data_IF_457855311871
#
_entry.id   IF_457855311871
#
_cell.length_a   1.000
_cell.length_b   1.000
_cell.length_c   1.000
_cell.angle_alpha   90.00
_cell.angle_beta   90.00
_cell.angle_gamma   90.00
#
_symmetry.space_group_name_H-M   'P 1'
#
loop_
_entity.id
_entity.type
_entity.pdbx_description
1 polymer ?
#
# COMPACT_ATOMS: atom_id res chain seq x y z
N UNK A 1 -49.74 22.55 -48.09
CA UNK A 1 -48.72 21.26 -48.00
C UNK A 1 -47.27 22.02 -47.67
N UNK A 2 -46.87 21.48 -46.50
CA UNK A 2 -45.99 20.95 -46.05
C UNK A 2 -44.76 21.48 -46.41
N UNK A 3 -43.67 21.48 -46.04
CA UNK A 3 -43.07 21.23 -44.30
C UNK A 3 -41.72 21.80 -43.97
N UNK A 4 -42.41 22.21 -42.52
CA UNK A 4 -41.30 23.00 -41.33
C UNK A 4 -40.14 21.38 -41.03
N UNK A 5 -38.85 21.77 -41.40
CA UNK A 5 -37.88 21.07 -41.24
C UNK A 5 -37.74 21.16 -39.64
N UNK A 6 -37.83 20.21 -38.36
CA UNK A 6 -37.29 20.02 -37.31
C UNK A 6 -35.95 19.73 -37.23
N UNK A 7 -34.66 20.40 -36.30
CA UNK A 7 -33.86 19.65 -36.27
C UNK A 7 -34.19 19.22 -34.93
N UNK A 8 -33.56 18.00 -34.73
CA UNK A 8 -33.19 16.98 -33.62
C UNK A 8 -32.42 16.98 -33.04
N UNK A 9 -31.97 17.89 -31.89
CA UNK A 9 -30.49 17.78 -30.89
C UNK A 9 -31.01 16.27 -30.59
N UNK A 10 -30.05 15.63 -31.01
CA UNK A 10 -29.20 14.77 -29.65
C UNK A 10 -29.12 14.88 -28.49
N UNK A 11 -29.18 14.82 -27.71
CA UNK A 11 -28.48 14.59 -26.02
C UNK A 11 -27.91 13.27 -26.20
N UNK A 12 -26.59 13.06 -25.38
CA UNK A 12 -26.46 11.45 -25.10
C UNK A 12 -26.92 11.13 -23.76
N UNK A 13 -27.89 10.49 -23.64
CA UNK A 13 -28.98 9.97 -22.05
C UNK A 13 -27.67 9.27 -21.68
N UNK A 14 -26.95 9.55 -20.60
CA UNK A 14 -26.14 9.16 -19.73
C UNK A 14 -26.99 8.21 -19.13
N UNK A 15 -26.67 6.80 -19.56
CA UNK A 15 -27.24 5.66 -18.38
C UNK A 15 -27.12 6.15 -17.03
N UNK A 16 -27.91 5.66 -16.34
CA UNK A 16 -27.40 5.67 -14.53
C UNK A 16 -26.87 4.89 -14.50
N UNK A 17 -25.55 5.11 -13.30
CA UNK A 17 -24.69 4.63 -12.60
C UNK A 17 -25.71 3.95 -11.76
N UNK A 18 -25.70 2.83 -11.44
CA UNK A 18 -26.56 1.79 -10.71
C UNK A 18 -25.57 2.36 -9.39
N UNK A 19 -26.08 3.06 -8.15
CA UNK A 19 -25.48 3.33 -7.03
C UNK A 19 -25.87 1.97 -5.98
N UNK A 20 -24.69 1.19 -6.13
CA UNK A 20 -24.61 0.32 -5.23
C UNK A 20 -24.17 0.49 -3.84
N UNK A 21 -25.51 0.58 -3.01
CA UNK A 21 -24.94 0.85 -1.72
C UNK A 21 -23.83 0.14 -0.92
N UNK A 22 -22.58 0.72 -1.64
CA UNK A 22 -21.37 -0.32 -0.93
C UNK A 22 -21.42 0.57 0.60
N UNK A 23 -21.38 -0.41 1.57
CA UNK A 23 -21.24 0.48 3.05
C UNK A 23 -19.91 1.53 2.99
N UNK A 24 -18.91 1.39 2.32
CA UNK A 24 -18.29 2.20 2.31
C UNK A 24 -18.34 4.22 2.25
N UNK A 25 -20.13 4.25 1.39
CA UNK A 25 -20.41 5.48 1.50
C UNK A 25 -21.05 6.05 2.84
N UNK A 26 -20.90 5.03 3.95
CA UNK A 26 -21.86 5.72 5.18
C UNK A 26 -20.19 6.30 5.80
N UNK A 27 -18.77 5.68 5.44
CA UNK A 27 -17.72 6.30 6.98
C UNK A 27 -17.64 7.13 6.94
N UNK A 28 -16.88 7.75 7.42
CA UNK A 28 -15.85 9.41 7.47
C UNK A 28 -14.58 8.64 6.94
N UNK A 29 -14.45 10.70 6.51
CA UNK A 29 -12.92 10.69 5.57
C UNK A 29 -11.97 10.71 7.13
N UNK A 30 -12.15 10.80 7.97
CA UNK A 30 -11.12 10.98 8.94
C UNK A 30 -11.93 10.93 10.44
N UNK A 31 -11.32 9.52 11.08
CA UNK A 31 -11.83 9.72 12.48
C UNK A 31 -10.32 10.31 13.25
N UNK A 32 -10.43 10.47 14.62
CA UNK A 32 -9.67 10.40 15.48
C UNK A 32 -9.21 8.99 16.78
N UNK A 33 -8.41 8.45 16.52
CA UNK A 33 -7.78 7.72 17.22
C UNK A 33 -7.22 8.23 18.18
N UNK A 34 -7.39 8.23 19.74
CA UNK A 34 -7.01 9.12 20.85
C UNK A 34 -5.39 7.84 20.83
N UNK A 35 -4.28 8.64 21.76
CA UNK A 35 -3.43 7.61 22.27
C UNK A 35 -4.09 6.44 23.00
N UNK A 36 -4.29 6.94 24.35
CA UNK A 36 -4.85 6.44 25.25
C UNK A 36 -5.55 4.44 24.47
N UNK A 37 -6.59 4.92 23.33
CA UNK A 37 -6.92 3.72 22.70
C UNK A 37 -5.89 3.17 21.73
N UNK A 38 -4.95 3.75 21.43
CA UNK A 38 -3.92 2.90 19.93
C UNK A 38 -2.92 1.92 20.98
N UNK A 39 -2.67 2.52 22.54
CA UNK A 39 -1.75 1.93 23.14
C UNK A 39 -2.44 1.05 23.85
N UNK A 40 -3.47 0.75 23.99
CA UNK A 40 -4.17 0.01 25.09
C UNK A 40 -4.19 -1.23 25.46
N UNK A 41 -3.31 -1.84 24.14
CA UNK A 41 -2.95 -3.22 24.41
C UNK A 41 -1.43 -3.41 24.58
N UNK A 42 -0.61 -2.14 24.48
CA UNK A 42 0.56 -2.25 24.30
C UNK A 42 1.31 -2.29 25.63
N UNK A 43 1.78 -3.42 26.01
CA UNK A 43 2.91 -3.63 27.19
C UNK A 43 4.05 -2.82 26.90
N UNK A 44 4.55 -2.22 27.99
CA UNK A 44 6.34 -1.47 27.50
C UNK A 44 6.77 -2.22 28.32
N UNK A 45 8.26 -2.73 27.64
CA UNK A 45 9.52 -3.35 28.30
C UNK A 45 9.95 -2.89 29.39
N UNK A 46 10.11 -2.16 29.79
CA UNK A 46 10.32 -0.97 31.07
C UNK A 46 11.46 -0.41 30.83
N UNK A 47 12.40 -0.36 29.60
CA UNK A 47 13.50 0.43 29.46
C UNK A 47 12.69 1.72 28.50
N UNK A 48 11.77 1.90 27.99
CA UNK A 48 10.78 3.25 27.40
C UNK A 48 11.24 4.50 28.12
N UNK A 49 10.26 3.97 29.29
CA UNK A 49 10.24 5.57 30.33
C UNK A 49 11.45 6.12 30.04
N UNK A 50 12.89 5.43 31.01
CA UNK A 50 13.92 5.94 30.80
C UNK A 50 14.94 6.65 29.46
N UNK A 51 14.83 5.55 28.32
CA UNK A 51 15.17 6.12 26.92
C UNK A 51 14.44 7.71 26.39
N UNK A 52 13.11 7.74 27.32
CA UNK A 52 12.29 8.86 26.19
C UNK A 52 12.34 9.77 27.56
N UNK A 53 12.65 9.47 28.98
CA UNK A 53 12.99 10.70 29.97
C UNK A 53 14.51 11.22 29.50
N UNK A 54 15.40 10.57 30.04
CA UNK A 54 16.43 10.88 29.50
C UNK A 54 17.12 10.36 28.43
N UNK A 55 16.87 10.19 27.61
CA UNK A 55 17.72 10.36 25.85
C UNK A 55 18.64 9.50 25.89
N UNK A 56 18.20 8.22 27.32
CA UNK A 56 19.87 7.38 27.49
C UNK A 56 19.62 5.95 27.55
N UNK A 57 19.53 5.01 27.12
CA UNK A 57 19.37 3.52 27.20
C UNK A 57 20.51 2.39 27.81
N UNK A 58 20.35 2.42 28.93
CA UNK A 58 21.28 1.91 30.20
C UNK A 58 21.26 0.50 29.60
N UNK A 59 22.17 -0.05 28.39
CA UNK A 59 22.42 -1.43 28.41
C UNK A 59 22.98 -2.16 29.61
N UNK A 60 23.87 -2.03 30.60
CA UNK A 60 24.04 -2.98 31.41
C UNK A 60 22.84 -2.93 32.71
N UNK A 61 21.55 -2.28 32.66
CA UNK A 61 20.15 -2.48 33.34
C UNK A 61 20.04 -3.13 32.55
N UNK A 62 19.07 -3.10 31.08
CA UNK A 62 18.16 -3.83 30.64
C UNK A 62 19.10 -5.03 29.33
N UNK A 63 20.25 -4.69 29.41
CA UNK A 63 20.54 -5.48 28.64
C UNK A 63 21.29 -5.08 27.31
N UNK A 64 21.49 -5.60 26.17
CA UNK A 64 21.42 -5.06 24.78
C UNK A 64 20.33 -5.26 24.10
N UNK A 65 20.13 -4.64 23.04
CA UNK A 65 18.66 -5.25 21.98
C UNK A 65 19.10 -6.59 21.11
N UNK A 66 18.78 -7.39 21.55
CA UNK A 66 18.46 -8.44 20.27
C UNK A 66 18.02 -7.78 18.59
N UNK A 67 18.99 -8.39 17.63
CA UNK A 67 19.08 -7.66 16.33
C UNK A 67 17.38 -8.19 16.05
N UNK A 68 16.50 -6.68 15.79
CA UNK A 68 15.16 -7.00 15.37
C UNK A 68 15.10 -7.38 14.03
N UNK A 69 13.98 -8.81 14.27
CA UNK A 69 13.64 -9.62 12.85
C UNK A 69 12.46 -8.73 11.68
N UNK A 70 12.84 -8.77 10.90
CA UNK A 70 11.98 -8.14 9.65
C UNK A 70 11.59 -9.16 8.74
N UNK A 71 10.29 -8.59 8.03
CA UNK A 71 9.71 -9.14 7.25
C UNK A 71 9.96 -8.14 5.96
N UNK A 72 10.46 -9.33 4.68
CA UNK A 72 10.92 -8.37 3.26
C UNK A 72 9.61 -8.52 2.77
N UNK A 73 8.43 -7.65 2.56
CA UNK A 73 7.29 -7.71 1.30
C UNK A 73 7.41 -7.25 0.47
N UNK A 74 7.16 -8.05 -0.82
CA UNK A 74 7.17 -7.76 -2.53
C UNK A 74 6.36 -7.91 -2.96
N UNK A 75 5.60 -6.62 -3.73
CA UNK A 75 4.84 -6.73 -4.76
C UNK A 75 5.24 -6.98 -5.96
N UNK A 76 4.76 -8.06 -6.28
CA UNK A 76 4.79 -9.05 -7.41
C UNK A 76 3.53 -9.25 -8.46
N UNK A 77 3.73 -9.30 -10.45
CA UNK A 77 3.19 -9.97 -10.83
C UNK A 77 3.80 -10.14 -11.73
N UNK A 78 3.55 -11.82 -12.46
CA UNK A 78 3.86 -12.26 -13.93
C UNK A 78 2.93 -11.77 -14.73
N UNK A 79 3.14 -10.74 -15.93
CA UNK A 79 2.48 -10.35 -17.01
C UNK A 79 2.35 -10.98 -17.68
N UNK A 80 3.35 -12.24 -18.05
CA UNK A 80 3.22 -12.98 -18.68
C UNK A 80 2.48 -13.89 -18.94
N UNK A 81 1.69 -14.70 -17.81
CA UNK A 81 0.79 -15.75 -17.42
C UNK A 81 -0.24 -15.18 -18.15
N UNK A 82 -0.96 -16.01 -18.72
CA UNK A 82 -1.84 -15.84 -19.79
C UNK A 82 -3.16 -15.87 -19.24
N UNK A 83 -3.86 -16.80 -17.94
CA UNK A 83 -4.52 -16.42 -17.03
C UNK A 83 -4.98 -15.28 -16.54
N UNK A 84 -3.61 -14.73 -16.39
CA UNK A 84 -3.73 -13.26 -15.52
C UNK A 84 -3.81 -12.18 -16.50
N UNK A 85 -3.85 -12.67 -18.12
CA UNK A 85 -3.74 -11.31 -18.86
C UNK A 85 -5.09 -11.73 -19.15
N UNK A 86 -5.99 -12.67 -19.16
CA UNK A 86 -7.24 -12.77 -19.54
C UNK A 86 -8.50 -12.07 -18.53
N UNK A 87 -8.06 -12.29 -17.59
CA UNK A 87 -8.61 -12.08 -16.25
C UNK A 87 -8.81 -10.70 -16.30
N UNK A 88 -7.13 -9.86 -16.32
CA UNK A 88 -6.93 -8.43 -16.23
C UNK A 88 -7.92 -7.82 -17.45
N UNK A 89 -7.81 -8.28 -18.26
CA UNK A 89 -8.23 -7.41 -19.82
C UNK A 89 -10.10 -7.63 -19.46
N UNK A 90 -10.76 -8.81 -19.01
CA UNK A 90 -11.92 -8.70 -18.62
C UNK A 90 -12.66 -7.68 -18.01
N UNK A 91 -11.68 -7.17 -16.87
CA UNK A 91 -12.03 -5.57 -16.10
C UNK A 91 -11.72 -5.25 -16.62
N UNK A 92 -10.54 -4.45 -17.39
CA UNK A 92 -10.05 -3.13 -18.60
C UNK A 92 -11.16 -3.20 -19.07
N UNK A 93 -11.60 -3.79 -19.90
CA UNK A 93 -13.21 -3.38 -21.14
C UNK A 93 -13.91 -2.90 -20.29
N UNK A 94 -14.47 -3.07 -18.89
CA UNK A 94 -15.47 -2.79 -18.13
C UNK A 94 -15.12 -1.58 -16.77
N UNK A 95 -13.35 -1.03 -17.34
CA UNK A 95 -13.05 0.04 -16.55
C UNK A 95 -13.39 1.09 -16.94
N UNK A 96 -13.76 2.14 -15.57
CA UNK A 96 -14.50 3.35 -15.70
C UNK A 96 -13.23 4.42 -16.87
N UNK A 97 -12.41 3.97 -16.76
CA UNK A 97 -11.17 5.33 -17.41
C UNK A 97 -10.68 4.91 -18.77
N UNK A 98 -12.05 3.78 -19.47
CA UNK A 98 -12.04 3.33 -20.90
C UNK A 98 -12.07 4.76 -21.84
N UNK A 99 -11.44 5.87 -21.89
CA UNK A 99 -12.08 6.53 -22.97
C UNK A 99 -12.44 6.07 -24.77
N UNK A 100 -13.30 7.11 -25.43
CA UNK A 100 -13.78 6.65 -26.20
C UNK A 100 -13.06 5.80 -27.65
N UNK A 101 -12.15 6.42 -27.49
CA UNK A 101 -11.25 6.42 -28.72
C UNK A 101 -9.69 5.07 -28.13
N UNK A 102 -10.35 4.45 -26.93
CA UNK A 102 -9.55 3.28 -26.82
C UNK A 102 -7.61 3.37 -26.72
N UNK A 103 -7.41 4.24 -26.24
CA UNK A 103 -5.92 4.97 -25.75
C UNK A 103 -5.76 3.96 -24.45
N UNK A 104 -6.67 4.52 -23.27
CA UNK A 104 -6.50 3.95 -22.07
C UNK A 104 -5.62 2.54 -22.10
N UNK A 105 -6.71 1.49 -23.09
CA UNK A 105 -6.68 0.17 -22.78
C UNK A 105 -5.82 -0.29 -23.77
N UNK A 106 -5.38 0.14 -24.64
CA UNK A 106 -4.49 -0.19 -25.73
C UNK A 106 -2.82 0.16 -25.08
N UNK A 107 -2.67 1.59 -24.01
CA UNK A 107 -1.51 2.23 -23.61
C UNK A 107 -1.26 1.47 -21.99
N UNK A 108 -2.43 1.09 -21.32
CA UNK A 108 -2.00 1.12 -20.02
C UNK A 108 -1.51 -0.66 -19.64
N UNK A 109 -1.91 -1.44 -20.78
CA UNK A 109 -1.13 -2.95 -20.55
C UNK A 109 0.26 -3.72 -20.77
N UNK A 110 0.74 -2.81 -21.43
CA UNK A 110 2.19 -3.21 -22.16
C UNK A 110 3.38 -3.14 -21.17
N UNK A 111 3.52 -1.69 -20.47
CA UNK A 111 4.83 -1.34 -19.45
C UNK A 111 4.68 -1.77 -17.94
N UNK A 112 3.41 -1.90 -17.65
CA UNK A 112 3.03 -1.97 -15.86
C UNK A 112 3.11 -3.65 -15.68
N UNK A 113 3.04 -4.12 -16.16
CA UNK A 113 3.02 -5.71 -15.76
C UNK A 113 4.09 -6.51 -16.30
N UNK A 114 4.75 -5.86 -17.41
CA UNK A 114 6.10 -6.71 -17.48
C UNK A 114 7.28 -7.17 -16.77
N UNK A 115 7.48 -8.22 -16.16
CA UNK A 115 8.63 -9.17 -15.82
C UNK A 115 9.70 -9.06 -16.15
N UNK A 116 10.96 -8.45 -15.46
CA UNK A 116 12.48 -9.07 -16.27
C UNK A 116 13.51 -9.84 -15.44
N UNK A 117 12.76 -10.72 -14.72
CA UNK A 117 13.33 -11.60 -13.76
C UNK A 117 13.61 -10.74 -12.69
N UNK A 118 13.77 -9.61 -12.63
CA UNK A 118 14.05 -8.51 -11.40
C UNK A 118 14.23 -9.26 -9.73
N UNK A 119 12.76 -9.67 -10.06
CA UNK A 119 12.70 -10.21 -8.33
C UNK A 119 13.91 -11.23 -7.94
N UNK A 120 14.14 -12.37 -8.94
CA UNK A 120 14.93 -13.17 -9.01
C UNK A 120 16.47 -12.71 -8.17
N UNK A 121 16.80 -11.63 -8.64
CA UNK A 121 18.10 -10.79 -8.30
C UNK A 121 18.02 -10.30 -7.43
N UNK A 122 16.65 -9.20 -6.93
CA UNK A 122 16.66 -8.89 -5.49
C UNK A 122 16.75 -9.79 -4.12
N UNK A 123 16.04 -11.09 -4.30
CA UNK A 123 15.70 -12.07 -3.81
C UNK A 123 16.87 -12.52 -3.21
N UNK A 124 18.16 -12.75 -4.01
CA UNK A 124 19.62 -13.14 -4.04
C UNK A 124 20.56 -12.14 -3.10
N UNK A 125 20.00 -10.81 -3.50
CA UNK A 125 20.78 -9.22 -2.54
C UNK A 125 20.26 -9.42 -0.96
N UNK A 126 19.12 -10.08 -1.16
CA UNK A 126 18.61 -10.14 0.53
C UNK A 126 19.26 -11.13 1.32
N UNK A 127 19.54 -12.15 0.10
CA UNK A 127 20.43 -13.43 0.73
C UNK A 127 21.91 -12.95 1.34
N UNK A 128 22.51 -12.26 0.15
CA UNK A 128 23.92 -11.51 0.31
C UNK A 128 24.20 -11.05 1.61
N UNK A 129 23.00 -9.96 1.53
CA UNK A 129 23.47 -8.69 2.16
C UNK A 129 22.53 -8.54 3.39
N UNK A 130 21.28 -9.25 3.34
CA UNK A 130 20.35 -9.06 4.90
C UNK A 130 20.60 -10.45 5.42
N UNK A 131 20.51 -11.30 5.31
CA UNK A 131 19.97 -12.75 5.91
C UNK A 131 19.98 -13.19 7.43
N UNK A 132 21.04 -12.18 7.84
CA UNK A 132 21.27 -12.34 9.67
C UNK A 132 19.72 -11.85 10.11
N UNK A 133 19.14 -11.14 9.75
CA UNK A 133 17.74 -10.19 10.63
C UNK A 133 16.59 -10.78 9.75
N UNK A 134 16.48 -11.08 8.71
CA UNK A 134 15.32 -11.44 7.73
C UNK A 134 14.65 -12.68 8.69
N UNK A 135 13.00 -12.16 9.15
CA UNK A 135 12.16 -13.34 9.46
C UNK A 135 11.91 -14.37 8.72
N UNK A 136 11.36 -12.90 7.17
CA UNK A 136 10.36 -13.90 6.29
C UNK A 136 10.43 -12.97 5.41
N UNK A 137 10.87 -13.54 4.04
CA UNK A 137 10.30 -13.00 2.66
C UNK A 137 8.83 -13.47 1.66
N UNK A 138 7.88 -12.17 1.91
CA UNK A 138 6.39 -12.26 1.50
C UNK A 138 6.31 -12.05 0.02
N UNK A 139 5.78 -12.68 -1.45
CA UNK A 139 5.76 -12.18 -2.00
C UNK A 139 3.93 -12.36 -2.19
N UNK A 140 3.62 -10.89 -2.43
CA UNK A 140 2.12 -10.39 -2.56
C UNK A 140 2.17 -10.97 -4.42
N UNK A 141 0.98 -11.65 -4.27
CA UNK A 141 0.60 -11.85 -6.12
C UNK A 141 -0.88 -11.83 -6.23
N UNK A 142 -0.83 -11.86 -7.13
CA UNK A 142 -2.53 -11.78 -7.91
C UNK A 142 -2.72 -13.52 -8.07
N UNK A 143 -4.40 -13.91 -7.41
CA UNK A 143 -4.48 -15.36 -8.06
C UNK A 143 -4.65 -15.35 -9.65
N UNK A 144 -4.58 -16.93 -10.05
CA UNK A 144 -5.11 -17.14 -11.42
C UNK A 144 -5.71 -18.43 -11.76
N UNK A 145 -6.30 -18.69 -12.80
CA UNK A 145 -7.68 -19.24 -13.14
C UNK A 145 -8.16 -19.14 -14.41
N UNK A 146 -9.10 -20.29 -14.75
CA UNK A 146 -9.26 -19.87 -16.18
C UNK A 146 -10.54 -18.55 -16.32
N UNK A 147 -10.96 -18.20 -15.27
CA UNK A 147 -11.53 -17.10 -14.84
C UNK A 147 -11.78 -16.50 -13.49
N UNK A 148 -11.67 -15.52 -13.20
CA UNK A 148 -11.48 -15.22 -11.65
C UNK A 148 -12.58 -15.46 -10.62
N UNK A 149 -12.47 -15.96 -9.62
CA UNK A 149 -13.46 -16.57 -9.15
C UNK A 149 -13.57 -16.10 -7.43
N UNK A 150 -14.45 -15.43 -7.25
CA UNK A 150 -14.03 -14.42 -5.91
C UNK A 150 -14.43 -15.49 -4.53
N UNK A 151 -14.70 -16.21 -4.85
CA UNK A 151 -14.90 -17.76 -3.48
C UNK A 151 -13.26 -17.89 -3.58
N UNK A 152 -12.18 -18.08 -4.64
CA UNK A 152 -11.01 -18.80 -4.42
C UNK A 152 -11.31 -19.92 -5.25
N UNK A 153 -12.26 -20.44 -5.66
CA UNK A 153 -12.55 -21.84 -6.17
C UNK A 153 -11.78 -21.78 -7.63
N UNK A 154 -10.62 -22.49 -7.81
CA UNK A 154 -10.49 -23.21 -9.11
C UNK A 154 -8.99 -22.06 -8.84
N UNK A 155 -8.42 -21.24 -8.10
CA UNK A 155 -7.66 -20.16 -8.27
C UNK A 155 -6.77 -20.86 -7.56
N UNK A 156 -5.23 -20.28 -8.24
CA UNK A 156 -4.00 -20.11 -8.09
C UNK A 156 -3.13 -19.28 -7.75
N UNK A 157 -2.75 -18.53 -6.26
CA UNK A 157 -1.24 -17.65 -6.73
C UNK A 157 -0.57 -17.96 -7.62
N UNK A 158 -0.31 -17.10 -8.41
CA UNK A 158 0.81 -16.43 -9.18
C UNK A 158 2.19 -17.22 -8.48
N UNK A 159 3.27 -17.57 -8.93
CA UNK A 159 4.73 -17.95 -8.63
C UNK A 159 5.59 -17.84 -9.37
N UNK A 160 6.57 -17.43 -9.34
CA UNK A 160 7.82 -17.29 -10.48
C UNK A 160 8.12 -18.92 -10.03
N UNK A 161 8.61 -18.68 -11.84
CA UNK A 161 8.82 -20.14 -12.55
C UNK A 161 10.08 -20.80 -11.97
N UNK A 162 10.76 -19.96 -11.53
CA UNK A 162 12.43 -20.37 -10.87
C UNK A 162 12.50 -20.97 -9.65
N UNK A 163 11.11 -20.12 -8.66
CA UNK A 163 10.95 -20.21 -7.19
C UNK A 163 10.33 -21.98 -6.92
N UNK A 164 11.20 -23.00 -6.37
CA UNK A 164 10.75 -23.95 -6.12
C UNK A 164 9.67 -23.93 -5.01
N UNK A 165 8.76 -25.08 -4.98
CA UNK A 165 7.32 -25.16 -4.53
C UNK A 165 7.48 -26.39 -3.60
N UNK A 166 8.40 -26.04 -2.48
CA UNK A 166 8.68 -27.05 -1.59
C UNK A 166 8.89 -26.99 -0.40
N UNK A 167 8.54 -27.54 0.84
CA UNK A 167 8.61 -26.94 2.67
C UNK A 167 10.23 -26.52 2.69
N UNK A 168 11.17 -26.76 2.65
CA UNK A 168 12.11 -26.08 2.85
C UNK A 168 12.16 -24.88 1.90
N UNK A 169 11.58 -23.97 1.06
CA UNK A 169 11.77 -22.86 0.65
C UNK A 169 10.57 -21.81 1.11
N UNK A 170 9.27 -22.99 1.13
CA UNK A 170 8.12 -22.07 1.60
C UNK A 170 8.62 -21.90 3.08
N UNK A 171 9.59 -22.58 3.96
CA UNK A 171 9.87 -21.77 5.05
C UNK A 171 10.24 -20.47 5.29
N UNK A 172 10.74 -20.14 4.62
CA UNK A 172 11.54 -18.97 3.84
C UNK A 172 11.25 -17.79 3.18
N UNK A 173 10.39 -18.32 2.08
CA UNK A 173 9.67 -17.87 1.45
C UNK A 173 8.03 -17.83 1.00
N UNK A 174 7.43 -17.33 1.49
CA UNK A 174 5.98 -17.10 1.73
C UNK A 174 5.38 -16.61 0.46
N UNK A 175 4.48 -17.18 -0.76
CA UNK A 175 3.43 -16.63 -1.88
C UNK A 175 2.10 -16.06 -1.27
N UNK A 176 1.85 -15.47 -1.22
CA UNK A 176 0.92 -14.78 -0.67
C UNK A 176 -0.62 -14.03 -1.62
N UNK A 177 -1.39 -14.64 -2.00
CA UNK A 177 -2.44 -14.53 -2.37
C UNK A 177 -3.26 -13.44 -2.02
N UNK A 178 -3.58 -12.02 -2.86
CA UNK A 178 -4.17 -10.67 -2.30
C UNK A 178 -5.34 -11.94 -1.60
N UNK A 179 -6.14 -12.59 -1.57
CA UNK A 179 -7.69 -13.41 -1.14
C UNK A 179 -6.40 -13.34 -0.10
N UNK A 180 -5.36 -14.18 0.46
CA UNK A 180 -5.30 -14.19 1.57
C UNK A 180 -4.81 -13.20 2.71
N UNK A 181 -4.76 -11.86 2.19
CA UNK A 181 -4.23 -11.25 3.12
C UNK A 181 -5.25 -9.71 3.12
N UNK A 182 -5.89 -9.79 2.45
CA UNK A 182 -7.13 -8.65 2.61
C UNK A 182 -7.96 -8.09 3.38
N UNK A 183 -7.86 -7.16 3.87
CA UNK A 183 -9.21 -7.57 5.27
C UNK A 183 -10.49 -8.04 4.70
N UNK A 184 -11.21 -9.19 5.45
CA UNK A 184 -12.42 -9.80 5.00
C UNK A 184 -13.10 -8.68 4.70
N UNK A 185 -13.93 -7.68 4.73
CA UNK A 185 -14.78 -6.96 4.31
C UNK A 185 -14.14 -6.17 3.02
N UNK A 186 -12.82 -6.20 2.60
CA UNK A 186 -12.32 -5.70 1.88
C UNK A 186 -11.94 -6.53 0.39
N UNK A 187 -11.85 -7.91 0.51
CA UNK A 187 -12.27 -9.11 -0.21
C UNK A 187 -12.98 -9.04 -1.60
N UNK A 188 -14.18 -8.54 -1.38
CA UNK A 188 -15.47 -8.58 -2.44
C UNK A 188 -14.40 -7.73 -3.33
N UNK A 189 -13.72 -6.59 -3.04
CA UNK A 189 -13.14 -5.56 -4.05
C UNK A 189 -12.06 -6.38 -4.88
N UNK A 190 -12.22 -7.76 -4.94
CA UNK A 190 -10.63 -7.99 -5.73
C UNK A 190 -11.23 -8.46 -6.68
N UNK A 191 -10.57 -8.83 -7.81
CA UNK A 191 -9.01 -9.03 -8.16
C UNK A 191 -8.99 -7.48 -8.17
N UNK A 192 -7.86 -6.93 -7.63
CA UNK A 192 -6.71 -5.43 -8.40
C UNK A 192 -5.55 -5.44 -8.47
N UNK A 193 -5.54 -4.79 -9.81
CA UNK A 193 -4.37 -4.45 -10.82
C UNK A 193 -3.36 -3.44 -9.69
N UNK A 194 -3.70 -2.43 -8.91
CA UNK A 194 -3.40 -1.71 -8.40
C UNK A 194 -1.98 -1.90 -7.44
N UNK A 195 -0.94 -1.37 -7.63
CA UNK A 195 -0.42 -1.59 -6.22
C UNK A 195 -0.48 -0.47 -5.11
N UNK A 196 -0.99 0.47 -5.01
CA UNK A 196 -2.07 1.17 -3.99
C UNK A 196 -3.01 0.26 -3.32
N UNK A 197 -3.71 -0.40 -3.76
CA UNK A 197 -4.86 -1.06 -3.18
C UNK A 197 -4.50 -2.13 -2.32
N UNK A 198 -3.68 -2.87 -3.14
CA UNK A 198 -2.43 -3.75 -2.26
C UNK A 198 -2.00 -3.67 -1.12
N UNK A 199 -0.74 -2.49 -1.60
CA UNK A 199 0.09 -1.59 -0.68
C UNK A 199 -0.98 -1.17 0.57
N UNK A 200 -1.88 -0.38 0.55
CA UNK A 200 -2.89 -0.21 1.64
C UNK A 200 -3.43 -1.50 2.50
N UNK A 201 -3.43 -2.17 2.00
CA UNK A 201 -3.35 -3.81 2.67
C UNK A 201 -2.31 -4.76 3.13
N UNK A 202 -1.33 -3.97 3.31
CA UNK A 202 0.25 -5.13 3.57
C UNK A 202 0.77 -5.24 4.84
N UNK A 203 0.05 -4.31 5.75
CA UNK A 203 -0.06 -4.92 7.33
C UNK A 203 -0.83 -5.61 7.57
N UNK A 204 -1.75 -5.98 6.59
CA UNK A 204 -2.59 -7.56 7.00
C UNK A 204 -1.79 -8.64 6.43
N UNK A 205 -0.34 -8.66 6.09
CA UNK A 205 0.12 -9.95 5.94
C UNK A 205 0.81 -10.52 7.05
N UNK A 206 0.70 -12.17 6.79
CA UNK A 206 0.51 -12.68 8.20
C UNK A 206 2.19 -12.68 8.82
N UNK A 207 2.53 -12.38 10.06
CA UNK A 207 3.37 -12.40 10.56
C UNK A 207 4.05 -12.62 12.31
N UNK A 208 4.52 -12.81 12.80
CA UNK A 208 5.51 -13.30 14.14
C UNK A 208 5.99 -11.81 14.01
N UNK A 209 6.85 -10.81 13.18
CA UNK A 209 7.41 -9.55 13.83
C UNK A 209 6.55 -8.55 13.70
N UNK A 210 6.24 -7.39 13.83
CA UNK A 210 5.58 -5.91 13.77
C UNK A 210 6.29 -5.31 12.46
N UNK A 211 7.43 -5.43 12.09
CA UNK A 211 8.29 -4.43 11.09
C UNK A 211 8.38 -5.32 9.69
N UNK A 212 7.89 -4.47 8.74
CA UNK A 212 7.84 -5.44 7.46
C UNK A 212 8.79 -3.95 6.62
N UNK A 213 9.75 -4.93 6.11
CA UNK A 213 10.47 -4.15 4.58
C UNK A 213 9.78 -4.15 3.64
N UNK A 214 9.13 -3.23 2.84
CA UNK A 214 8.36 -3.21 1.46
C UNK A 214 9.39 -2.71 0.42
N UNK A 215 9.35 -3.72 -0.92
CA UNK A 215 9.92 -3.41 -1.54
C UNK A 215 9.09 -3.97 -3.47
N UNK A 216 9.16 -3.18 -4.01
CA UNK A 216 9.47 -3.56 -5.62
C UNK A 216 10.36 -4.41 -6.13
N UNK A 217 9.96 -5.80 -7.07
CA UNK A 217 10.66 -6.01 -7.89
C UNK A 217 12.02 -5.38 -8.28
N UNK A 218 11.76 -4.15 -8.54
CA UNK A 218 13.33 -3.93 -9.64
C UNK A 218 14.29 -3.64 -7.89
N UNK A 219 13.62 -3.66 -6.86
CA UNK A 219 14.79 -2.49 -5.68
C UNK A 219 15.67 -3.90 -5.12
N UNK A 220 17.04 -3.80 -5.50
CA UNK A 220 18.47 -4.15 -5.14
C UNK A 220 18.98 -3.69 -3.61
N UNK A 221 19.97 -4.70 -2.62
CA UNK A 221 20.41 -4.59 -2.09
C UNK A 221 21.63 -4.44 -2.65
N UNK A 222 22.95 -3.39 -2.41
CA UNK A 222 24.14 -3.08 -2.92
C UNK A 222 25.28 -3.19 -1.92
N UNK A 223 24.73 -3.91 -0.52
CA UNK A 223 25.88 -3.71 0.28
C UNK A 223 25.36 -4.46 1.04
N UNK A 224 26.48 -4.87 2.39
CA UNK A 224 25.68 -5.61 3.74
C UNK A 224 25.23 -4.76 4.38
N UNK A 225 24.06 -5.41 5.01
CA UNK A 225 23.49 -4.28 6.43
C UNK A 225 23.36 -4.67 7.73
N UNK A 226 22.81 -3.87 8.61
CA UNK A 226 22.38 -4.62 9.90
C UNK A 226 20.49 -4.27 9.59
N UNK A 227 20.04 -5.14 10.45
CA UNK A 227 18.80 -4.78 10.73
C UNK A 227 18.03 -3.03 10.89
N UNK A 228 19.52 -2.47 11.36
CA UNK A 228 19.04 -0.85 12.23
C UNK A 228 19.20 -0.02 11.37
N UNK A 229 19.80 -0.27 10.04
CA UNK A 229 19.98 0.11 8.62
C UNK A 229 17.85 0.81 8.63
N UNK A 230 17.58 -0.37 8.44
CA UNK A 230 16.30 -0.58 8.27
C UNK A 230 15.01 -0.06 9.35
N UNK A 231 15.25 -0.46 10.48
CA UNK A 231 14.35 -0.32 11.72
C UNK A 231 15.08 -0.49 12.85
N UNK A 232 15.00 0.53 14.19
CA UNK A 232 15.69 0.22 15.27
C UNK A 232 14.55 0.65 16.47
N UNK A 233 14.25 -0.23 17.68
CA UNK A 233 13.79 -0.13 18.26
C UNK A 233 13.44 1.18 19.68
N UNK A 234 15.28 1.81 19.44
CA UNK A 234 15.37 3.29 19.91
C UNK A 234 14.88 4.25 18.70
N UNK A 235 15.18 4.08 17.55
CA UNK A 235 15.03 5.14 16.53
C UNK A 235 13.77 5.12 16.19
N UNK A 236 12.93 3.92 15.50
CA UNK A 236 12.02 3.49 15.06
C UNK A 236 13.43 3.37 13.24
N UNK A 237 11.65 3.50 12.09
CA UNK A 237 11.76 3.03 11.09
C UNK A 237 12.52 3.97 9.89
N UNK A 238 13.24 3.64 9.53
CA UNK A 238 14.40 4.29 8.27
C UNK A 238 13.43 4.99 7.66
N UNK A 239 13.17 6.32 7.18
CA UNK A 239 12.76 7.07 6.74
C UNK A 239 13.39 7.81 4.99
N UNK A 240 13.19 7.52 4.00
CA UNK A 240 13.89 8.74 3.11
C UNK A 240 12.59 9.70 2.43
N UNK A 241 12.77 10.86 2.12
CA UNK A 241 12.34 11.79 1.97
C UNK A 241 12.63 12.94 0.13
N UNK A 242 12.23 12.88 -0.44
CA UNK A 242 12.37 13.75 -1.67
C UNK A 242 12.12 15.36 -0.96
N UNK A 243 12.56 16.06 -1.80
CA UNK A 243 12.45 17.93 -2.01
C UNK A 243 11.14 18.31 -2.19
N UNK A 244 10.11 17.77 -3.00
CA UNK A 244 9.00 17.43 -3.00
C UNK A 244 8.35 17.60 -1.73
N UNK A 245 7.29 18.76 -1.24
CA UNK A 245 5.95 18.46 -0.65
C UNK A 245 4.90 19.13 -0.73
N UNK A 246 3.66 18.59 0.03
CA UNK A 246 2.70 19.09 0.19
C UNK A 246 1.90 20.07 1.01
N UNK A 247 0.98 20.20 1.18
CA UNK A 247 0.26 21.05 2.15
C UNK A 247 -0.87 21.62 1.74
N UNK A 248 -1.95 20.63 1.81
CA UNK A 248 -3.41 20.40 0.65
C UNK A 248 -4.64 20.98 2.02
N UNK A 249 -5.05 22.24 2.31
CA UNK A 249 -5.91 22.28 2.87
C UNK A 249 -7.17 22.32 2.62
N UNK A 250 -7.05 22.09 1.37
CA UNK A 250 -8.68 22.05 0.18
C UNK A 250 -8.45 21.36 -1.15
N UNK A 251 -9.18 20.44 -1.71
CA UNK A 251 -9.34 19.61 -2.81
C UNK A 251 -10.09 20.71 -3.40
N UNK A 252 -9.78 20.86 -4.97
CA UNK A 252 -10.58 21.41 -6.03
C UNK A 252 -9.30 22.75 -5.84
N UNK A 253 -9.01 23.34 -5.00
CA UNK A 253 -8.48 24.85 -5.12
C UNK A 253 -8.21 25.21 -6.74
N UNK A 254 -7.66 26.40 -6.41
CA UNK A 254 -7.71 27.39 -7.80
C UNK A 254 -6.09 27.52 -8.51
N UNK A 255 -5.46 26.29 -7.50
CA UNK A 255 -4.47 25.51 -8.16
C UNK A 255 -4.38 24.56 -8.81
N UNK A 256 -3.99 24.02 -10.28
CA UNK A 256 -4.32 23.13 -10.72
C UNK A 256 -3.69 21.55 -9.79
N UNK A 257 -5.10 20.63 -9.95
CA UNK A 257 -4.76 19.28 -8.86
C UNK A 257 -3.51 18.70 -10.24
N UNK A 258 -2.87 17.73 -9.43
CA UNK A 258 -1.79 17.32 -10.36
C UNK A 258 -2.57 16.42 -10.84
N UNK A 259 -1.84 15.73 -11.99
CA UNK A 259 -2.53 14.38 -12.50
C UNK A 259 -1.70 13.39 -13.29
N UNK A 260 -0.67 13.56 -12.93
CA UNK A 260 0.65 12.90 -13.52
C UNK A 260 1.45 11.65 -12.20
N UNK A 261 1.52 10.47 -12.09
CA UNK A 261 1.91 9.45 -11.49
C UNK A 261 1.50 9.71 -10.28
N UNK A 262 2.20 9.70 -9.08
CA UNK A 262 1.86 9.19 -7.75
C UNK A 262 1.08 10.86 -7.07
N UNK A 263 1.56 11.85 -7.90
CA UNK A 263 1.31 13.19 -7.11
C UNK A 263 -0.27 13.66 -7.02
N UNK A 264 -1.46 13.03 -7.88
CA UNK A 264 -2.45 12.98 -7.08
C UNK A 264 -3.23 12.52 -5.84
N UNK A 265 -2.62 11.62 -5.86
CA UNK A 265 -1.97 10.72 -4.39
C UNK A 265 -2.11 11.15 -3.10
N UNK A 266 -0.47 12.04 -3.25
CA UNK A 266 0.03 12.50 -2.50
C UNK A 266 -0.52 13.68 -2.25
N UNK A 267 -1.37 14.49 -3.27
CA UNK A 267 -2.16 15.60 -2.82
C UNK A 267 -3.61 15.33 -2.02
N UNK A 268 -3.98 14.52 -2.22
CA UNK A 268 -5.22 14.00 -1.57
C UNK A 268 -4.42 13.28 0.20
N UNK A 269 -3.22 12.90 0.28
CA UNK A 269 -3.58 12.16 1.06
C UNK A 269 -2.81 13.20 2.45
N UNK A 270 -2.03 14.05 1.51
CA UNK A 270 -1.87 15.49 2.46
C UNK A 270 -3.20 16.42 2.87
N UNK A 271 -4.16 16.24 2.36
CA UNK A 271 -5.36 16.90 2.72
C UNK A 271 -6.04 16.10 3.68
N UNK A 272 -5.95 14.35 3.54
CA UNK A 272 -6.50 13.70 4.95
C UNK A 272 -5.44 14.05 6.45
N UNK A 273 -4.14 13.68 6.06
CA UNK A 273 -3.37 14.35 6.83
C UNK A 273 -3.58 15.91 7.89
N UNK A 274 -3.92 16.75 7.21
CA UNK A 274 -4.45 18.51 7.41
C UNK A 274 -5.36 18.38 8.15
N UNK A 275 -6.45 17.26 7.81
CA UNK A 275 -7.64 17.20 8.68
C UNK A 275 -7.58 16.12 9.93
N UNK A 276 -6.49 15.29 9.84
CA UNK A 276 -6.37 14.81 11.13
C UNK A 276 -5.40 15.54 11.88
N UNK A 277 -4.36 15.80 11.70
CA UNK A 277 -2.95 16.15 12.38
C UNK A 277 -2.66 17.91 11.99
N UNK A 278 -3.24 18.52 11.52
CA UNK A 278 -3.48 20.20 11.30
C UNK A 278 -2.87 20.29 9.61
N UNK A 279 -2.50 21.69 9.77
CA UNK A 279 -1.81 22.24 8.30
C UNK A 279 -0.58 22.24 8.58
N UNK A 280 0.18 21.02 7.81
CA UNK A 280 1.56 21.25 7.62
C UNK A 280 2.55 20.91 5.89
N UNK A 281 3.56 21.47 5.92
CA UNK A 281 4.31 20.80 4.91
C UNK A 281 4.59 19.54 5.16
N UNK A 282 4.71 18.24 4.32
CA UNK A 282 4.85 17.25 4.58
C UNK A 282 5.82 16.67 3.33
N UNK A 283 6.98 16.07 3.15
CA UNK A 283 7.63 15.97 2.10
C UNK A 283 7.07 14.41 1.58
N UNK A 284 7.60 14.35 0.30
CA UNK A 284 6.73 13.40 -0.06
C UNK A 284 7.73 12.22 -0.16
N UNK A 285 7.83 10.99 0.19
CA UNK A 285 8.65 9.56 0.70
C UNK A 285 9.49 9.33 -0.78
N UNK A 286 11.05 8.98 -0.36
CA UNK A 286 11.76 8.90 -1.79
C UNK A 286 11.24 7.71 -2.27
N UNK A 287 11.76 7.05 -3.48
CA UNK A 287 11.28 5.41 -4.61
C UNK A 287 12.60 4.73 -3.87
N UNK A 288 12.16 4.15 -2.38
CA UNK A 288 13.33 3.17 -1.99
C UNK A 288 12.44 1.91 -1.11
N UNK A 289 13.21 1.02 -0.72
CA UNK A 289 12.14 0.33 0.24
C UNK A 289 11.61 0.84 1.25
N UNK A 290 10.33 0.58 2.09
CA UNK A 290 10.15 1.28 3.16
C UNK A 290 9.74 0.31 4.14
N UNK A 291 10.49 0.92 5.04
CA UNK A 291 10.09 0.41 6.37
C UNK A 291 9.53 0.65 7.12
N UNK A 292 7.92 0.03 7.66
CA UNK A 292 6.87 0.64 8.60
C UNK A 292 6.49 -0.56 9.77
N UNK A 293 6.14 0.22 10.48
CA UNK A 293 5.18 -1.02 11.25
C UNK A 293 3.96 -1.38 11.05
N UNK A 294 3.23 -3.00 11.20
CA UNK A 294 2.12 -3.13 10.89
C UNK A 294 1.11 -2.37 11.96
N UNK A 295 1.23 -2.25 12.91
CA UNK A 295 0.69 -1.85 14.42
C UNK A 295 0.20 0.12 13.74
N UNK A 296 1.41 0.76 13.59
CA UNK A 296 1.14 1.81 13.20
C UNK A 296 0.23 1.83 11.68
N UNK A 297 0.44 0.98 10.65
CA UNK A 297 0.02 1.42 9.16
C UNK A 297 -1.24 1.18 9.26
N UNK A 298 -1.77 0.11 10.62
CA UNK A 298 -3.16 -0.59 10.49
C UNK A 298 -3.75 0.95 11.13
N UNK A 299 -3.15 1.77 12.08
CA UNK A 299 -3.69 2.87 12.72
C UNK A 299 -4.02 3.98 11.90
N UNK A 300 -3.00 3.67 10.94
CA UNK A 300 -3.13 4.96 9.63
C UNK A 300 -4.56 4.71 9.21
N UNK A 301 -4.43 3.49 8.70
CA UNK A 301 -5.70 3.30 7.84
C UNK A 301 -6.64 3.31 8.11
N UNK A 302 -7.01 2.78 9.47
CA UNK A 302 -7.71 3.39 10.48
C UNK A 302 -8.78 4.38 10.41
N UNK A 303 -7.32 5.52 11.02
CA UNK A 303 -7.93 7.22 10.68
C UNK A 303 -8.53 7.35 9.79
N UNK A 304 -8.48 6.83 8.32
CA UNK A 304 -9.26 7.20 7.42
C UNK A 304 -9.96 6.22 6.74
N UNK A 305 -10.96 5.67 7.37
CA UNK A 305 -11.99 4.73 6.96
C UNK A 305 -12.35 4.60 6.10
N UNK A 306 -13.10 5.66 5.04
CA UNK A 306 -13.53 5.42 4.00
C UNK A 306 -12.48 5.96 2.84
N UNK A 307 -11.25 6.50 3.16
CA UNK A 307 -10.62 6.72 1.77
C UNK A 307 -9.64 5.39 1.57
N UNK A 308 -9.58 4.72 3.06
CA UNK A 308 -9.03 3.60 2.80
C UNK A 308 -9.20 2.30 2.44
N UNK A 309 -10.81 2.06 2.59
CA UNK A 309 -12.10 1.01 2.36
C UNK A 309 -12.23 1.66 0.89
N UNK A 310 -12.28 2.24 0.19
CA UNK A 310 -12.33 2.86 -0.93
C UNK A 310 -10.83 2.85 -2.21
N UNK A 311 -9.88 2.76 -1.25
CA UNK A 311 -8.91 2.75 -1.43
C UNK A 311 -8.33 1.73 -1.65
N UNK A 312 -8.87 0.52 -1.03
CA UNK A 312 -8.56 -0.85 -1.22
C UNK A 312 -9.53 -1.91 -2.38
N UNK A 313 -10.65 -0.85 -3.32
CA UNK A 313 -11.57 -1.22 -3.91
C UNK A 313 -11.34 -0.61 -5.36
N UNK A 314 -9.78 0.07 -5.59
CA UNK A 314 -9.78 0.58 -7.00
C UNK A 314 -8.93 -0.48 -7.64
N UNK A 315 -9.61 -1.51 -8.46
CA UNK A 315 -8.87 -2.12 -9.65
C UNK A 315 -7.85 -1.86 -10.38
N UNK A 316 -7.88 -0.15 -10.73
CA UNK A 316 -6.98 0.19 -11.47
C UNK A 316 -6.55 1.82 -11.06
N UNK A 317 -4.94 1.46 -11.35
CA UNK A 317 -4.80 3.24 -10.45
C UNK A 317 -5.64 4.62 -10.91
N UNK A 318 -5.83 5.24 -10.43
CA UNK A 318 -7.07 6.68 -10.87
C UNK A 318 -8.24 6.71 -11.07
N UNK A 319 -9.20 5.28 -10.58
CA UNK A 319 -10.23 5.45 -11.03
C UNK A 319 -10.93 5.71 -10.41
N UNK A 320 -10.66 6.51 -9.06
CA UNK A 320 -11.28 7.42 -8.29
C UNK A 320 -10.80 8.68 -8.51
N UNK A 321 -9.82 9.23 -9.49
CA UNK A 321 -8.61 9.91 -9.23
C UNK A 321 -7.63 10.70 -7.87
N UNK A 322 -8.83 9.91 -7.27
CA UNK A 322 -8.33 10.31 -5.49
C UNK A 322 -7.95 9.06 -5.06
N UNK A 323 -6.80 8.14 -4.74
CA UNK A 323 -6.94 7.05 -3.74
C UNK A 323 -6.33 7.55 -2.36
N UNK A 324 -6.23 6.79 -1.15
CA UNK A 324 -5.35 7.37 -0.68
C UNK A 324 -3.54 6.46 -1.28
N UNK A 325 -2.67 7.31 -0.28
CA UNK A 325 -1.55 6.74 -0.70
C UNK A 325 -0.52 5.92 0.96
N UNK A 326 -0.48 5.25 0.28
CA UNK A 326 -0.43 4.39 1.75
C UNK A 326 0.76 4.58 2.40
N UNK A 327 2.14 4.38 1.81
CA UNK A 327 3.21 4.80 2.59
C UNK A 327 3.35 6.32 2.41
N UNK A 328 2.77 6.70 1.89
CA UNK A 328 3.01 8.59 2.26
C UNK A 328 2.50 8.85 3.65
N UNK A 329 0.67 8.13 3.72
CA UNK A 329 0.12 8.51 5.14
C UNK A 329 0.70 7.26 6.34
N UNK A 330 0.85 6.31 5.75
CA UNK A 330 2.18 5.92 6.71
C UNK A 330 3.53 6.44 7.61
N UNK A 331 3.86 7.00 6.89
CA UNK A 331 5.73 7.68 6.96
C UNK A 331 5.02 9.36 8.03
N UNK A 332 4.77 10.08 7.61
CA UNK A 332 3.49 10.72 8.24
C UNK A 332 2.64 10.65 9.42
N UNK A 333 1.84 9.81 9.62
CA UNK A 333 1.65 9.20 10.52
C UNK A 333 2.21 8.40 11.61
N UNK A 334 3.36 7.75 11.03
CA UNK A 334 4.24 7.64 12.56
C UNK A 334 4.79 9.07 13.17
N UNK A 335 5.45 9.82 11.82
CA UNK A 335 5.81 10.97 12.25
C UNK A 335 4.95 12.01 13.22
N UNK A 336 3.60 12.27 13.01
CA UNK A 336 2.68 13.18 13.97
C UNK A 336 2.25 11.97 15.07
N UNK A 337 1.86 10.85 14.94
CA UNK A 337 1.95 10.17 16.20
C UNK A 337 3.52 9.78 17.34
N UNK A 338 4.46 10.14 16.97
CA UNK A 338 5.53 10.41 17.83
C UNK A 338 6.02 11.97 18.38
N UNK A 339 5.11 12.59 17.66
CA UNK A 339 4.75 14.28 18.04
C UNK A 339 3.63 14.15 18.81
N UNK A 340 2.44 13.29 18.69
CA UNK A 340 1.39 13.33 19.67
C UNK A 340 1.94 12.81 21.15
N UNK A 341 2.74 11.84 20.95
CA UNK A 341 3.27 11.17 22.08
C UNK A 341 4.42 11.87 22.76
N UNK A 342 5.48 12.61 22.56
CA UNK A 342 5.62 13.42 23.07
C UNK A 342 5.33 14.59 23.73
N UNK A 343 4.21 14.86 23.36
CA UNK A 343 3.29 16.35 24.45
C UNK A 343 2.35 14.87 25.42
N UNK A 344 2.28 13.94 25.79
CA UNK A 344 2.02 13.47 26.98
C UNK A 344 3.17 12.56 27.44
N UNK A 345 4.17 12.63 27.21
CA UNK A 345 5.29 12.42 27.88
C UNK A 345 5.99 13.72 28.47
#
# INVERSE_FOLDING_TARGET
MTSQGSTESTEPTSRPVKEEHNLHHALPDVIRISFEEAVRDVDLDGWEDEWFSAGHFDAEKHGPFDEPKIDFVYNWVNGSDEAFKDIRHSYELESPLNDRDGKWISQHSINRYRDWDELRYSLRSLDVYAKGFINKIQLLVNSVGDQYQKDGTDMRPQRPTWLRDDDETNQHVQVLSHESFFREQDKDCLPTFNSLSIESQIYMTPSSTDQLFALSDDMFLGMPHAASDFYSPLFGPTMGFKSDHYNVKRLGGKSQIPSFGEKPFVYYTSYLLNHRFGERNRHVQAHFGHSVSRRVMKEAMASFPEPSARGACERFRGESRFQIYPWFASFHYTIERFREALIWS
#
